data_IF_455928748061
#
_entry.id   IF_455928748061
#
_cell.length_a   1.000
_cell.length_b   1.000
_cell.length_c   1.000
_cell.angle_alpha   90.00
_cell.angle_beta   90.00
_cell.angle_gamma   90.00
#
_symmetry.space_group_name_H-M   'P 1'
#
loop_
_entity.id
_entity.type
_entity.pdbx_description
1 polymer ?
#
# COMPACT_ATOMS: atom_id res chain seq x y z
N UNK A 1 -20.52 4.60 12.36
CA UNK A 1 -20.47 5.81 10.83
C UNK A 1 -21.14 5.63 10.30
N UNK A 2 -21.68 6.57 9.64
CA UNK A 2 -22.56 6.54 8.44
C UNK A 2 -21.42 5.91 7.62
N UNK A 3 -21.34 5.27 6.72
CA UNK A 3 -20.49 4.86 5.25
C UNK A 3 -21.11 5.71 4.14
N UNK A 4 -19.91 5.97 3.70
CA UNK A 4 -19.94 7.35 2.32
C UNK A 4 -20.73 6.63 1.19
N UNK A 5 -21.24 7.40 0.45
CA UNK A 5 -22.28 6.50 -0.58
C UNK A 5 -21.22 6.50 -1.80
N UNK A 6 -19.89 7.28 -2.14
CA UNK A 6 -18.90 6.29 -2.68
C UNK A 6 -18.14 5.35 -1.84
N UNK A 7 -18.24 4.90 -0.94
CA UNK A 7 -17.34 3.66 -0.01
C UNK A 7 -18.26 2.89 -0.42
N UNK A 8 -19.66 2.76 -0.89
CA UNK A 8 -20.40 1.56 -0.76
C UNK A 8 -20.56 1.39 -2.37
N UNK A 9 -20.41 2.76 -3.37
CA UNK A 9 -20.06 2.51 -4.61
C UNK A 9 -18.72 1.15 -5.14
N UNK A 10 -17.92 1.93 -4.10
CA UNK A 10 -16.75 1.26 -4.40
C UNK A 10 -16.70 -0.28 -3.92
N UNK A 11 -17.49 -0.51 -3.20
CA UNK A 11 -17.77 -2.13 -2.79
C UNK A 11 -18.45 -2.90 -3.58
N UNK A 12 -19.60 -2.04 -3.85
CA UNK A 12 -20.05 -2.77 -5.19
C UNK A 12 -19.71 -3.25 -6.40
N UNK A 13 -18.60 -2.46 -6.59
CA UNK A 13 -18.09 -3.22 -8.24
C UNK A 13 -17.27 -4.38 -7.86
N UNK A 14 -17.82 -5.34 -8.82
CA UNK A 14 -16.98 -6.90 -8.58
C UNK A 14 -15.74 -6.78 -9.16
N UNK A 15 -15.14 -5.48 -9.82
CA UNK A 15 -14.01 -5.82 -10.57
C UNK A 15 -13.30 -5.01 -9.58
N UNK A 16 -12.02 -5.50 -9.39
CA UNK A 16 -10.79 -5.09 -8.51
C UNK A 16 -10.34 -3.91 -9.18
N UNK A 17 -11.32 -2.55 -8.68
CA UNK A 17 -11.01 -0.78 -9.24
C UNK A 17 -10.11 -0.44 -8.10
N UNK A 18 -8.80 -0.02 -8.60
CA UNK A 18 -7.95 0.33 -7.51
C UNK A 18 -8.77 1.53 -7.06
N UNK A 19 -8.63 1.70 -6.02
CA UNK A 19 -8.72 2.79 -4.69
C UNK A 19 -8.64 4.39 -5.33
N UNK A 20 -7.25 4.52 -6.26
CA UNK A 20 -6.47 5.73 -7.20
C UNK A 20 -7.26 5.81 -7.79
N UNK A 21 -7.65 4.79 -9.06
CA UNK A 21 -8.55 5.20 -10.43
C UNK A 21 -10.05 5.88 -9.75
N UNK A 22 -10.47 5.06 -8.46
CA UNK A 22 -11.85 5.31 -8.41
C UNK A 22 -11.85 6.83 -7.83
N UNK A 23 -11.40 7.47 -6.74
CA UNK A 23 -11.35 8.39 -6.48
C UNK A 23 -10.83 10.01 -7.33
N UNK A 24 -9.86 9.51 -8.59
CA UNK A 24 -9.61 10.12 -9.31
C UNK A 24 -10.64 10.46 -9.78
N UNK A 25 -11.43 9.52 -10.24
CA UNK A 25 -12.72 9.76 -11.19
C UNK A 25 -13.74 10.59 -10.07
N UNK A 26 -13.80 10.24 -9.03
CA UNK A 26 -14.90 11.35 -8.32
C UNK A 26 -14.24 12.85 -8.22
N UNK A 27 -13.07 13.20 -8.37
CA UNK A 27 -12.12 14.70 -8.37
C UNK A 27 -12.53 15.28 -10.01
N UNK A 28 -11.90 14.45 -10.91
CA UNK A 28 -12.85 14.98 -12.12
C UNK A 28 -14.09 15.40 -12.52
N UNK A 29 -14.50 14.31 -11.64
CA UNK A 29 -16.36 14.43 -12.11
C UNK A 29 -16.32 15.91 -11.19
N UNK A 30 -15.85 16.61 -9.55
CA UNK A 30 -16.06 17.81 -9.10
C UNK A 30 -15.81 18.76 -9.99
N UNK A 31 -14.60 18.76 -10.81
CA UNK A 31 -14.00 19.77 -11.37
C UNK A 31 -14.70 19.50 -12.57
N UNK A 32 -15.47 18.68 -12.94
CA UNK A 32 -16.31 19.13 -14.61
C UNK A 32 -17.74 19.63 -14.60
N UNK A 33 -17.85 19.51 -12.93
CA UNK A 33 -19.14 19.90 -12.97
C UNK A 33 -19.67 21.22 -11.98
N UNK A 34 -18.20 21.33 -11.52
CA UNK A 34 -18.25 22.56 -10.59
C UNK A 34 -17.04 23.20 -10.94
N UNK A 35 -17.31 24.30 -11.87
CA UNK A 35 -16.01 25.03 -12.10
C UNK A 35 -15.16 25.73 -11.26
N UNK A 36 -16.14 26.75 -10.41
CA UNK A 36 -15.71 27.61 -9.21
C UNK A 36 -15.20 27.23 -8.39
N UNK A 37 -15.20 25.52 -7.87
CA UNK A 37 -14.04 24.71 -7.42
C UNK A 37 -12.78 24.28 -7.74
N UNK A 38 -13.03 24.08 -9.04
CA UNK A 38 -11.64 24.04 -9.76
C UNK A 38 -10.49 25.45 -10.01
N UNK A 39 -11.12 26.09 -10.34
CA UNK A 39 -10.61 27.23 -10.32
C UNK A 39 -9.79 28.12 -8.73
N UNK A 40 -11.36 28.02 -7.93
CA UNK A 40 -10.56 27.88 -6.13
C UNK A 40 -9.22 27.34 -6.17
N UNK A 41 -9.17 25.78 -6.43
CA UNK A 41 -8.01 25.01 -6.17
C UNK A 41 -7.05 25.79 -6.73
N UNK A 42 -6.99 25.81 -7.88
CA UNK A 42 -5.95 26.36 -8.90
C UNK A 42 -5.26 27.45 -8.21
N UNK A 43 -6.06 28.57 -8.10
CA UNK A 43 -5.50 29.89 -7.26
C UNK A 43 -4.91 29.29 -5.96
N UNK A 44 -5.77 28.58 -5.49
CA UNK A 44 -4.81 28.14 -3.88
C UNK A 44 -3.45 27.56 -3.83
N UNK A 45 -3.65 26.83 -5.03
CA UNK A 45 -1.83 25.99 -5.92
C UNK A 45 -1.02 27.11 -6.20
N UNK A 46 -1.55 28.42 -6.67
CA UNK A 46 -0.52 29.16 -7.24
C UNK A 46 -0.40 28.74 -8.62
N UNK A 47 -1.04 28.34 -9.29
CA UNK A 47 -0.35 27.20 -10.67
C UNK A 47 -1.18 28.41 -11.46
N UNK A 48 -1.69 29.36 -11.56
CA UNK A 48 -2.96 30.25 -12.83
C UNK A 48 -3.19 31.17 -12.22
N UNK A 49 -3.42 32.13 -12.57
CA UNK A 49 -4.17 33.09 -11.74
C UNK A 49 -5.28 33.40 -12.89
N UNK A 50 -6.67 32.95 -12.03
CA UNK A 50 -7.84 32.65 -12.79
C UNK A 50 -8.88 33.46 -13.02
N UNK A 51 -7.99 35.03 -12.87
CA UNK A 51 -9.06 36.02 -12.87
C UNK A 51 -9.68 36.02 -14.41
N UNK A 52 -9.59 35.02 -14.98
CA UNK A 52 -9.68 35.48 -16.84
C UNK A 52 -11.30 33.97 -16.74
N UNK A 53 -12.25 34.55 -17.24
CA UNK A 53 -12.54 33.83 -17.79
C UNK A 53 -12.35 32.91 -18.62
N UNK A 54 -11.95 31.44 -18.61
CA UNK A 54 -11.33 30.15 -18.83
C UNK A 54 -12.77 29.57 -18.93
N UNK A 55 -12.75 28.95 -20.60
CA UNK A 55 -13.34 27.90 -20.37
C UNK A 55 -12.55 26.33 -19.95
N UNK A 56 -12.94 25.49 -19.09
CA UNK A 56 -12.45 24.60 -18.84
C UNK A 56 -12.57 22.62 -19.44
N UNK A 57 -11.60 22.40 -19.77
CA UNK A 57 -12.24 20.98 -19.85
C UNK A 57 -11.35 20.22 -19.08
N UNK A 58 -12.08 19.22 -18.27
CA UNK A 58 -11.39 17.84 -17.39
C UNK A 58 -11.84 16.58 -18.39
N UNK A 59 -10.38 15.70 -18.13
CA UNK A 59 -10.57 14.50 -18.41
C UNK A 59 -9.56 13.28 -18.21
N UNK A 60 -10.68 12.49 -17.78
CA UNK A 60 -9.22 11.18 -17.32
C UNK A 60 -9.19 10.49 -18.43
N UNK A 61 -8.03 9.23 -18.23
CA UNK A 61 -8.06 8.00 -19.33
C UNK A 61 -7.66 8.47 -20.56
N UNK A 62 -7.21 9.66 -20.85
CA UNK A 62 -6.41 10.21 -21.95
C UNK A 62 -4.78 9.73 -21.86
N UNK A 63 -4.62 9.12 -23.58
CA UNK A 63 -3.55 8.77 -23.74
C UNK A 63 -2.75 9.66 -24.77
N UNK A 64 -1.64 9.83 -23.75
CA UNK A 64 -0.35 10.16 -25.19
C UNK A 64 0.33 9.59 -25.77
N UNK A 65 0.60 9.52 -26.70
CA UNK A 65 1.66 8.94 -27.37
C UNK A 65 3.45 8.49 -26.81
N UNK A 66 4.01 8.00 -27.14
CA UNK A 66 5.81 7.88 -26.10
C UNK A 66 5.90 8.90 -27.11
N UNK A 67 7.02 10.01 -26.73
CA UNK A 67 8.41 9.94 -27.47
C UNK A 67 8.96 9.14 -28.07
N UNK A 68 9.81 9.36 -29.10
CA UNK A 68 10.58 8.67 -29.75
C UNK A 68 11.94 7.47 -28.42
N UNK A 69 12.07 8.53 -27.39
CA UNK A 69 13.06 7.83 -26.35
C UNK A 69 12.22 7.02 -25.53
N UNK A 70 10.82 7.20 -25.50
CA UNK A 70 10.07 6.25 -24.50
C UNK A 70 9.64 4.75 -25.07
N UNK A 71 9.67 3.97 -23.99
CA UNK A 71 9.22 2.38 -24.65
C UNK A 71 7.43 2.30 -24.65
N UNK A 72 6.96 2.87 -23.73
CA UNK A 72 5.23 2.95 -23.27
C UNK A 72 5.14 4.40 -23.81
N UNK A 73 3.48 4.30 -24.05
CA UNK A 73 2.69 5.50 -24.25
C UNK A 73 2.33 6.44 -22.59
N UNK A 74 1.40 7.09 -22.30
CA UNK A 74 1.11 8.02 -21.15
C UNK A 74 -0.09 8.01 -20.92
N UNK A 75 -0.42 8.20 -19.62
CA UNK A 75 -2.10 8.40 -19.46
C UNK A 75 -1.80 8.81 -18.20
N UNK A 76 -1.82 10.11 -17.82
CA UNK A 76 -2.06 11.15 -16.63
C UNK A 76 -3.43 10.61 -16.07
N UNK A 77 -3.51 10.42 -14.67
CA UNK A 77 -4.95 10.21 -14.08
C UNK A 77 -6.20 11.27 -14.41
N UNK A 78 -5.70 12.44 -14.53
CA UNK A 78 -6.76 13.63 -14.70
C UNK A 78 -5.96 14.41 -15.93
N UNK A 79 -6.59 14.86 -16.82
CA UNK A 79 -5.82 15.92 -17.76
C UNK A 79 -6.83 17.12 -17.63
N UNK A 80 -6.49 18.79 -17.07
CA UNK A 80 -7.02 19.50 -17.59
C UNK A 80 -6.51 20.50 -18.56
N UNK A 81 -7.43 21.26 -19.50
CA UNK A 81 -6.84 21.67 -20.27
C UNK A 81 -7.90 23.16 -20.37
N UNK A 82 -7.28 24.25 -19.90
CA UNK A 82 -8.06 25.55 -19.45
C UNK A 82 -7.43 26.74 -21.34
N UNK A 83 -8.58 27.15 -21.35
CA UNK A 83 -8.66 27.99 -22.83
C UNK A 83 -9.57 29.17 -22.86
N UNK A 84 -8.84 30.10 -23.25
CA UNK A 84 -9.51 31.65 -23.66
C UNK A 84 -8.97 32.03 -25.07
N UNK A 85 -9.36 33.33 -25.46
CA UNK A 85 -8.92 33.81 -26.80
C UNK A 85 -7.65 34.03 -26.92
N UNK A 86 -6.93 34.08 -25.39
CA UNK A 86 -5.53 34.67 -25.36
C UNK A 86 -4.61 33.52 -24.93
N UNK A 87 -5.19 32.67 -24.08
CA UNK A 87 -4.59 31.92 -22.90
C UNK A 87 -4.88 30.37 -23.30
N UNK A 88 -4.02 29.27 -23.43
CA UNK A 88 -3.92 27.86 -23.44
C UNK A 88 -2.96 27.23 -22.41
N UNK A 89 -3.81 26.79 -21.37
CA UNK A 89 -3.08 26.13 -20.03
C UNK A 89 -3.21 24.67 -20.00
N UNK A 90 -2.15 23.67 -20.20
CA UNK A 90 -2.51 22.65 -19.78
C UNK A 90 -1.91 21.75 -18.26
N UNK A 91 -2.34 20.90 -17.75
CA UNK A 91 -1.93 20.25 -16.25
C UNK A 91 -2.36 18.86 -16.55
N UNK A 92 -1.69 18.25 -16.61
CA UNK A 92 -1.37 16.63 -15.73
C UNK A 92 -1.35 16.34 -14.38
N UNK A 93 -2.56 15.88 -13.93
CA UNK A 93 -2.22 16.02 -12.65
C UNK A 93 -2.37 14.20 -12.22
N UNK A 94 -1.01 13.59 -11.34
CA UNK A 94 -0.74 11.81 -11.47
C UNK A 94 -0.83 12.27 -9.93
N UNK A 95 -2.07 10.85 -9.17
CA UNK A 95 -2.63 10.50 -8.11
C UNK A 95 -1.75 9.35 -7.64
N UNK A 96 -1.36 9.76 -6.24
CA UNK A 96 -0.75 7.79 -5.91
C UNK A 96 -1.53 8.00 -4.56
N UNK A 97 -2.32 6.75 -4.17
CA UNK A 97 -3.25 6.25 -3.06
C UNK A 97 -2.67 4.88 -2.70
N UNK A 98 -1.94 4.60 -2.13
CA UNK A 98 -0.93 3.48 -1.43
C UNK A 98 0.14 2.55 -2.59
N UNK A 99 0.11 3.57 -3.41
CA UNK A 99 0.97 3.04 -4.74
C UNK A 99 2.00 3.88 -4.59
N UNK A 100 3.00 3.30 -4.79
CA UNK A 100 4.32 4.60 -5.23
C UNK A 100 4.10 5.02 -7.56
N UNK A 101 4.95 5.91 -7.38
CA UNK A 101 5.09 6.24 -8.77
C UNK A 101 5.29 4.95 -9.58
N UNK A 102 5.03 4.72 -10.75
CA UNK A 102 5.73 4.11 -11.56
C UNK A 102 6.73 4.42 -12.38
N UNK A 103 7.69 3.34 -12.74
CA UNK A 103 9.06 3.61 -13.44
C UNK A 103 9.14 5.05 -14.20
N UNK A 104 10.02 5.88 -13.96
CA UNK A 104 10.02 6.62 -14.72
C UNK A 104 8.99 7.50 -15.08
N UNK A 105 7.76 7.49 -14.56
CA UNK A 105 6.52 8.10 -15.06
C UNK A 105 6.35 9.60 -14.88
N UNK A 106 6.72 10.12 -13.78
CA UNK A 106 6.69 11.50 -13.55
C UNK A 106 7.46 12.21 -14.68
N UNK A 107 9.23 11.58 -14.90
CA UNK A 107 10.07 12.17 -15.88
C UNK A 107 9.12 12.46 -17.35
N UNK A 108 8.60 11.11 -17.67
CA UNK A 108 7.58 10.74 -18.89
C UNK A 108 6.68 12.19 -19.46
N UNK A 109 5.92 12.39 -18.16
CA UNK A 109 4.92 13.25 -18.32
C UNK A 109 5.31 14.91 -18.64
N UNK A 110 6.57 15.05 -17.64
CA UNK A 110 7.03 15.96 -17.99
C UNK A 110 7.50 16.37 -19.78
N UNK A 111 8.08 15.33 -19.79
CA UNK A 111 8.90 15.58 -21.40
C UNK A 111 7.69 15.48 -22.07
N UNK A 112 6.66 15.34 -22.47
CA UNK A 112 5.32 15.17 -23.19
C UNK A 112 4.86 16.37 -23.02
N UNK A 113 4.94 16.78 -21.76
CA UNK A 113 3.82 18.36 -21.27
C UNK A 113 4.74 19.33 -22.20
N UNK A 114 6.06 19.10 -21.77
CA UNK A 114 7.34 20.01 -22.38
C UNK A 114 7.21 20.11 -24.38
N UNK A 115 7.18 18.99 -24.46
CA UNK A 115 6.94 18.59 -26.35
C UNK A 115 5.14 18.90 -26.81
N UNK A 116 4.43 19.57 -25.79
CA UNK A 116 3.47 19.74 -26.13
C UNK A 116 2.75 21.39 -27.06
N UNK A 117 2.83 21.32 -28.41
CA UNK A 117 2.99 23.38 -28.68
C UNK A 117 1.31 23.64 -28.42
N UNK A 118 1.40 25.12 -28.54
CA UNK A 118 0.43 25.62 -28.38
C UNK A 118 -0.43 26.23 -26.87
N UNK A 119 0.43 25.66 -25.96
CA UNK A 119 -0.14 25.72 -23.93
C UNK A 119 1.35 26.84 -23.91
N UNK A 120 0.51 27.66 -23.93
CA UNK A 120 1.43 28.73 -22.92
C UNK A 120 2.22 28.73 -21.38
N UNK A 121 1.26 27.70 -20.47
CA UNK A 121 1.08 26.97 -19.25
C UNK A 121 1.24 25.55 -19.27
N UNK A 122 2.10 24.91 -18.63
CA UNK A 122 2.23 23.52 -18.36
C UNK A 122 2.63 23.28 -17.16
N UNK A 123 1.43 22.43 -16.31
CA UNK A 123 1.81 22.35 -15.03
C UNK A 123 1.99 20.87 -14.77
N UNK A 124 2.61 19.81 -14.29
CA UNK A 124 2.59 18.39 -13.75
C UNK A 124 2.11 18.65 -12.57
N UNK A 125 1.35 18.46 -11.49
CA UNK A 125 0.67 18.11 -10.25
C UNK A 125 0.78 16.24 -9.82
N UNK A 126 1.90 16.53 -8.99
CA UNK A 126 1.45 15.04 -8.14
C UNK A 126 0.80 14.89 -6.93
N UNK A 127 -0.27 14.05 -6.91
CA UNK A 127 -0.51 14.44 -5.33
C UNK A 127 -0.85 12.87 -4.98
N UNK A 128 -0.23 12.91 -3.83
CA UNK A 128 -0.40 11.74 -2.66
C UNK A 128 -0.72 11.54 -1.20
N UNK A 129 -1.28 10.10 -0.82
CA UNK A 129 -1.91 10.52 0.03
C UNK A 129 -0.93 9.89 1.11
N UNK A 130 0.35 9.04 0.61
CA UNK A 130 1.25 8.49 1.53
C UNK A 130 2.70 8.95 0.94
N UNK A 131 3.81 9.16 2.42
CA UNK A 131 4.72 10.31 1.91
C UNK A 131 5.95 9.52 0.83
N UNK A 132 5.51 10.65 -0.13
CA UNK A 132 6.81 10.42 -1.35
C UNK A 132 7.02 11.53 -1.73
N UNK A 133 7.92 12.12 -1.37
CA UNK A 133 8.66 13.40 -2.03
C UNK A 133 9.39 12.68 -3.26
N UNK A 134 9.65 13.52 -4.23
CA UNK A 134 10.38 13.55 -5.37
C UNK A 134 11.17 14.96 -5.57
N UNK A 135 12.29 14.43 -5.87
CA UNK A 135 13.55 15.08 -6.36
C UNK A 135 13.30 15.98 -7.66
N UNK A 136 12.87 17.23 -7.83
CA UNK A 136 12.63 17.56 -9.22
C UNK A 136 13.87 17.92 -9.81
N UNK A 137 14.65 17.43 -9.72
CA UNK A 137 15.86 17.18 -11.06
C UNK A 137 15.76 16.09 -11.23
N UNK A 138 15.23 14.92 -10.86
CA UNK A 138 15.02 13.68 -11.22
C UNK A 138 13.88 14.00 -12.18
N UNK A 139 12.49 14.10 -12.09
CA UNK A 139 11.55 14.78 -12.87
C UNK A 139 11.65 15.36 -13.72
N UNK A 140 13.02 16.15 -13.88
CA UNK A 140 13.50 17.45 -15.37
C UNK A 140 14.43 16.53 -15.86
N UNK A 141 15.30 15.46 -15.15
CA UNK A 141 16.81 14.79 -15.55
C UNK A 141 16.53 14.72 -17.48
N UNK A 142 15.78 14.62 -17.99
CA UNK A 142 15.71 14.66 -19.60
C UNK A 142 15.38 16.06 -20.21
N UNK A 143 15.12 17.04 -19.68
CA UNK A 143 14.33 18.55 -20.25
C UNK A 143 15.49 19.56 -19.66
N UNK A 144 16.31 19.92 -20.67
CA UNK A 144 17.63 20.75 -20.21
C UNK A 144 17.28 21.97 -20.12
N UNK A 145 15.95 22.45 -20.60
CA UNK A 145 15.46 23.95 -20.13
C UNK A 145 13.64 23.78 -20.02
N UNK A 146 13.26 23.13 -19.06
CA UNK A 146 11.83 22.92 -18.84
C UNK A 146 11.14 24.36 -18.65
N UNK A 147 9.99 24.51 -19.62
CA UNK A 147 8.75 25.34 -19.56
C UNK A 147 7.63 24.78 -18.67
N UNK A 148 7.70 23.49 -18.16
CA UNK A 148 6.61 22.91 -17.02
C UNK A 148 7.78 23.21 -15.66
N UNK A 149 5.87 23.79 -15.19
CA UNK A 149 5.74 23.61 -13.61
C UNK A 149 5.34 22.76 -12.49
N UNK A 150 6.36 22.15 -12.24
CA UNK A 150 6.23 20.80 -11.26
C UNK A 150 5.90 21.90 -9.57
N UNK A 151 4.77 20.58 -9.03
CA UNK A 151 4.14 20.35 -7.60
C UNK A 151 3.91 19.50 -7.45
N UNK A 152 4.66 19.22 -5.96
CA UNK A 152 3.95 17.96 -5.35
C UNK A 152 3.24 18.38 -4.42
N UNK A 153 1.78 18.02 -3.99
CA UNK A 153 1.06 18.17 -3.16
C UNK A 153 0.37 16.73 -1.91
N UNK A 154 -0.13 16.67 -1.65
CA UNK A 154 -0.75 16.17 -0.49
C UNK A 154 -2.46 15.93 -0.35
N UNK A 155 -3.15 14.81 -0.80
CA UNK A 155 -4.35 14.87 -0.66
C UNK A 155 -5.21 15.52 0.47
N UNK A 156 -4.51 15.13 1.32
CA UNK A 156 -4.68 16.34 3.11
C UNK A 156 -5.14 17.85 2.64
N UNK A 157 -3.94 18.35 1.27
CA UNK A 157 -4.58 19.74 1.57
C UNK A 157 -5.31 19.96 0.54
N UNK A 158 -5.42 19.01 -0.57
CA UNK A 158 -6.97 19.23 -0.89
C UNK A 158 -8.40 19.20 -0.18
N UNK A 159 -8.09 18.18 0.66
CA UNK A 159 -9.29 18.08 2.16
C UNK A 159 -8.99 19.38 2.90
N UNK A 160 -8.10 20.19 3.35
CA UNK A 160 -8.50 21.46 3.91
C UNK A 160 -8.75 23.01 2.62
N UNK A 161 -8.57 22.50 1.92
CA UNK A 161 -9.02 23.58 0.95
C UNK A 161 -10.47 22.77 0.40
N UNK A 162 -11.30 22.03 0.35
CA UNK A 162 -12.34 20.97 0.63
C UNK A 162 -13.15 21.93 1.39
N UNK A 163 -12.81 22.13 2.95
CA UNK A 163 -13.26 22.29 4.04
C UNK A 163 -13.88 24.25 3.76
N UNK A 164 -13.04 24.74 2.86
CA UNK A 164 -13.45 26.05 2.46
C UNK A 164 -14.12 26.44 1.73
N UNK A 165 -14.61 25.35 0.98
CA UNK A 165 -15.68 25.64 -0.17
C UNK A 165 -17.35 25.71 0.04
N UNK A 166 -18.46 26.06 -0.96
CA UNK A 166 -19.70 25.74 -0.66
C UNK A 166 -19.70 23.86 0.11
N UNK A 167 -20.69 24.27 0.95
CA UNK A 167 -21.34 22.71 1.27
C UNK A 167 -22.29 22.32 0.54
N UNK A 168 -22.03 21.82 -0.50
CA UNK A 168 -22.73 21.07 -1.55
C UNK A 168 -22.60 19.39 -1.33
N UNK A 169 -23.51 18.59 -1.35
CA UNK A 169 -23.42 16.99 -1.12
C UNK A 169 -22.19 16.40 -1.56
N UNK A 170 -22.03 16.96 -2.91
CA UNK A 170 -21.51 16.32 -3.80
C UNK A 170 -19.77 16.46 -2.74
N UNK A 171 -18.95 17.82 -2.75
CA UNK A 171 -18.62 17.95 -1.93
C UNK A 171 -18.00 17.10 -0.27
N UNK A 172 -19.43 17.03 0.01
CA UNK A 172 -19.49 16.17 1.61
C UNK A 172 -18.94 14.75 1.49
N UNK A 173 -19.46 14.37 0.61
CA UNK A 173 -19.40 13.31 -0.02
C UNK A 173 -17.87 12.40 -0.17
N UNK A 174 -17.42 13.37 -0.72
CA UNK A 174 -16.08 13.15 -1.62
C UNK A 174 -15.07 13.44 0.03
N UNK A 175 -15.64 14.42 1.17
CA UNK A 175 -14.52 14.85 2.17
C UNK A 175 -14.72 13.78 3.07
N UNK A 176 -16.02 12.55 2.87
CA UNK A 176 -15.57 11.70 3.84
C UNK A 176 -15.60 10.77 3.54
N UNK A 177 -15.35 10.30 2.17
CA UNK A 177 -14.56 9.54 1.69
C UNK A 177 -12.74 9.42 1.67
N UNK A 178 -12.39 10.90 1.80
CA UNK A 178 -11.67 10.92 1.93
C UNK A 178 -10.74 10.89 3.59
N UNK A 179 -11.79 11.03 4.70
CA UNK A 179 -11.90 10.37 5.73
C UNK A 179 -11.46 9.22 6.06
N UNK A 180 -12.61 8.54 5.60
CA UNK A 180 -12.35 7.35 5.95
C UNK A 180 -10.90 6.44 4.91
N UNK A 181 -10.72 6.56 4.01
CA UNK A 181 -9.09 6.14 3.25
C UNK A 181 -8.29 6.68 3.40
N UNK A 182 -8.46 7.70 4.63
CA UNK A 182 -6.83 8.29 5.66
C UNK A 182 -6.19 9.45 5.09
N UNK A 183 -7.09 9.73 3.47
CA UNK A 183 -6.60 10.97 2.35
C UNK A 183 -6.92 12.54 3.63
N UNK A 184 -7.63 12.36 4.44
CA UNK A 184 -7.78 13.37 5.02
C UNK A 184 -6.74 13.86 6.36
N UNK A 185 -5.87 12.99 7.05
CA UNK A 185 -4.85 12.83 7.78
C UNK A 185 -3.70 14.33 7.96
N UNK A 186 -4.17 15.11 8.46
CA UNK A 186 -2.53 16.11 8.69
C UNK A 186 -1.69 15.96 9.07
N UNK A 187 -0.26 16.56 8.72
CA UNK A 187 0.98 16.43 9.34
C UNK A 187 1.09 16.27 10.73
N UNK A 188 0.35 16.21 11.67
CA UNK A 188 0.42 16.22 13.12
C UNK A 188 0.00 14.87 13.69
N UNK A 189 0.90 14.67 14.71
CA UNK A 189 0.42 13.36 15.73
C UNK A 189 -0.40 13.87 16.44
N UNK A 190 -1.66 12.91 16.16
CA UNK A 190 -3.07 12.79 17.55
C UNK A 190 -2.22 12.09 18.60
N UNK A 191 -3.23 12.22 19.64
CA UNK A 191 -3.12 11.95 20.91
C UNK A 191 -3.04 10.29 21.06
N UNK A 192 -3.44 9.48 20.21
CA UNK A 192 -3.65 8.35 19.76
C UNK A 192 -2.07 7.58 18.97
N UNK A 193 -1.55 8.80 18.45
CA UNK A 193 -0.36 8.20 17.87
C UNK A 193 0.55 8.79 18.85
N UNK A 194 0.36 9.63 19.72
CA UNK A 194 2.16 9.80 20.62
C UNK A 194 1.57 8.50 21.68
N UNK A 195 0.37 8.21 21.70
CA UNK A 195 0.35 7.05 23.03
C UNK A 195 0.93 5.44 22.51
N UNK A 196 0.61 5.28 21.02
CA UNK A 196 1.32 4.15 20.28
C UNK A 196 2.75 4.21 20.51
N UNK A 197 2.88 5.40 19.97
CA UNK A 197 4.55 5.35 19.62
C UNK A 197 5.38 5.20 21.00
N UNK A 198 4.55 5.66 22.51
CA UNK A 198 4.83 5.61 23.87
C UNK A 198 4.78 4.16 24.58
N UNK A 199 3.85 3.60 23.50
CA UNK A 199 4.01 2.26 24.19
C UNK A 199 4.38 1.22 22.98
N UNK A 200 4.92 1.65 22.29
CA UNK A 200 5.36 0.64 21.12
C UNK A 200 6.65 -0.41 21.49
N UNK A 201 7.34 0.14 22.15
CA UNK A 201 8.19 -0.85 22.66
C UNK A 201 8.11 -2.04 23.77
N UNK A 202 7.25 -1.23 24.56
CA UNK A 202 6.27 -2.76 25.55
C UNK A 202 5.13 -3.60 24.75
N UNK A 203 4.77 -3.22 23.61
CA UNK A 203 4.14 -3.94 22.56
C UNK A 203 4.66 -4.70 21.83
N UNK A 204 6.18 -4.72 21.43
CA UNK A 204 7.23 -5.06 20.87
C UNK A 204 7.54 -6.46 21.68
N UNK A 205 7.60 -6.06 23.03
CA UNK A 205 8.15 -6.69 24.46
C UNK A 205 7.36 -8.03 24.76
N UNK A 206 5.94 -7.82 24.13
CA UNK A 206 4.85 -8.84 24.06
C UNK A 206 4.80 -9.75 23.54
N UNK A 207 4.88 -9.10 22.00
CA UNK A 207 5.03 -9.75 20.73
C UNK A 207 5.86 -10.53 20.88
N UNK A 208 7.19 -10.05 21.87
CA UNK A 208 8.84 -11.19 21.74
C UNK A 208 8.53 -12.09 22.65
N UNK A 209 7.84 -12.28 23.71
CA UNK A 209 7.79 -12.66 24.83
C UNK A 209 6.70 -13.85 24.55
N UNK A 210 5.51 -13.53 23.22
CA UNK A 210 5.23 -14.66 22.59
C UNK A 210 5.82 -15.69 21.79
N UNK A 211 6.50 -14.96 21.15
CA UNK A 211 7.22 -16.00 20.07
C UNK A 211 8.76 -16.18 20.16
N UNK A 212 9.65 -15.79 20.97
CA UNK A 212 11.03 -15.53 20.94
C UNK A 212 11.92 -16.84 21.92
N UNK A 213 10.86 -17.35 22.87
CA UNK A 213 10.98 -18.28 23.76
C UNK A 213 10.79 -19.68 23.67
N UNK A 214 10.08 -20.84 23.69
CA UNK A 214 9.85 -21.89 23.35
C UNK A 214 9.03 -21.89 22.13
N UNK A 215 8.18 -20.96 21.74
CA UNK A 215 7.60 -21.23 20.14
C UNK A 215 8.66 -21.05 19.11
N UNK A 216 9.47 -20.10 19.20
CA UNK A 216 10.99 -20.11 18.42
C UNK A 216 11.94 -21.84 18.58
N UNK A 217 11.73 -22.00 19.38
CA UNK A 217 12.61 -23.14 19.57
C UNK A 217 11.77 -24.39 19.02
N UNK A 218 9.98 -24.42 19.07
CA UNK A 218 9.48 -25.47 18.13
C UNK A 218 9.63 -25.22 16.91
N UNK A 219 9.64 -23.72 16.51
CA UNK A 219 9.33 -23.63 14.83
C UNK A 219 10.78 -24.12 14.38
N UNK A 220 11.99 -23.54 15.01
CA UNK A 220 12.58 -24.26 14.61
C UNK A 220 13.25 -25.33 14.33
N UNK A 221 12.48 -25.86 15.29
CA UNK A 221 12.06 -27.88 15.30
C UNK A 221 11.48 -28.67 14.21
N UNK A 222 10.46 -27.70 13.85
CA UNK A 222 9.40 -27.98 12.82
C UNK A 222 9.98 -28.08 11.38
N UNK A 223 10.37 -26.83 11.22
CA UNK A 223 11.43 -26.15 10.14
C UNK A 223 12.39 -26.37 9.56
N UNK A 224 13.52 -26.76 10.90
CA UNK A 224 15.23 -27.14 10.35
C UNK A 224 15.49 -25.85 10.90
N UNK A 225 14.79 -24.40 10.45
CA UNK A 225 15.68 -22.89 10.31
C UNK A 225 14.82 -21.82 10.89
N UNK A 226 15.11 -20.79 11.41
CA UNK A 226 14.56 -19.87 12.05
C UNK A 226 15.43 -18.52 11.06
N UNK A 227 15.05 -17.14 10.71
CA UNK A 227 15.72 -15.89 10.29
C UNK A 227 15.90 -15.46 11.93
N UNK A 228 17.01 -14.56 11.54
CA UNK A 228 17.18 -13.80 13.08
C UNK A 228 16.20 -13.05 13.05
N UNK A 229 16.28 -12.94 14.47
CA UNK A 229 15.21 -11.73 14.89
C UNK A 229 14.79 -10.46 14.40
N UNK A 230 16.32 -9.87 14.31
CA UNK A 230 16.37 -8.04 13.57
C UNK A 230 15.38 -8.49 12.01
N UNK A 231 15.43 -9.48 11.47
CA UNK A 231 14.80 -9.60 10.58
C UNK A 231 12.87 -9.54 10.26
N UNK A 232 12.80 -9.79 11.73
CA UNK A 232 11.39 -9.46 11.80
C UNK A 232 10.87 -8.25 12.34
N UNK A 233 11.79 -7.38 12.74
CA UNK A 233 11.28 -5.89 12.88
C UNK A 233 11.58 -4.98 11.31
N UNK A 234 12.83 -5.41 10.48
CA UNK A 234 12.41 -5.47 9.31
C UNK A 234 11.15 -5.27 8.29
N UNK A 235 10.07 -6.53 9.01
CA UNK A 235 9.22 -7.06 8.31
C UNK A 235 8.09 -6.08 8.61
N UNK A 236 8.21 -5.18 9.57
CA UNK A 236 7.19 -3.93 10.33
C UNK A 236 6.96 -3.03 9.43
N UNK A 237 8.02 -2.91 8.84
CA UNK A 237 8.76 -1.59 7.93
C UNK A 237 8.31 -1.60 6.91
N UNK A 238 8.54 -2.71 6.28
CA UNK A 238 8.28 -2.85 4.21
C UNK A 238 6.81 -3.35 4.50
N UNK A 239 6.37 -4.05 5.40
CA UNK A 239 4.91 -5.42 5.24
C UNK A 239 4.07 -4.84 5.73
N UNK A 240 4.18 -4.40 7.02
CA UNK A 240 3.76 -4.28 8.11
C UNK A 240 3.18 -5.60 9.02
N UNK A 241 4.16 -6.73 8.95
CA UNK A 241 3.79 -7.60 10.26
C UNK A 241 5.50 -7.90 10.90
N UNK A 242 4.97 -8.11 12.01
CA UNK A 242 6.21 -9.22 12.87
C UNK A 242 6.37 -10.52 13.01
N UNK A 243 7.31 -11.31 12.15
CA UNK A 243 6.91 -12.80 11.61
C UNK A 243 8.41 -13.31 12.33
N UNK A 244 8.18 -14.47 12.57
CA UNK A 244 9.56 -15.92 12.22
C UNK A 244 9.24 -15.87 11.03
N UNK A 245 10.15 -16.07 10.13
CA UNK A 245 9.65 -16.99 8.81
C UNK A 245 11.53 -17.57 8.30
N UNK A 246 11.05 -18.73 8.05
CA UNK A 246 11.99 -19.75 7.33
C UNK A 246 11.27 -20.02 5.99
N UNK A 247 12.60 -19.95 5.48
CA UNK A 247 12.58 -20.06 3.67
C UNK A 247 12.76 -21.42 3.13
N UNK A 248 11.71 -22.44 2.57
CA UNK A 248 12.36 -23.52 1.95
C UNK A 248 13.13 -23.29 0.79
N UNK A 249 13.25 -24.46 0.35
CA UNK A 249 14.80 -24.93 -0.64
C UNK A 249 14.24 -23.93 -2.02
N UNK A 250 15.06 -23.41 -2.76
CA UNK A 250 14.77 -22.32 -3.54
C UNK A 250 14.64 -21.19 -3.22
N UNK A 251 13.89 -20.36 -1.70
CA UNK A 251 13.40 -19.69 -1.28
C UNK A 251 12.01 -18.98 -1.91
N UNK A 252 11.30 -19.65 -2.87
CA UNK A 252 10.53 -19.42 -3.72
C UNK A 252 8.90 -20.21 -2.75
N UNK A 253 9.06 -20.75 -1.66
CA UNK A 253 8.25 -21.02 -1.00
C UNK A 253 8.75 -21.19 0.46
N UNK A 254 7.97 -20.59 1.50
CA UNK A 254 8.08 -20.09 2.78
C UNK A 254 7.16 -20.67 4.21
N UNK A 255 7.69 -20.33 5.21
CA UNK A 255 6.65 -20.20 6.43
C UNK A 255 6.81 -18.91 7.07
N UNK A 256 5.60 -18.30 7.78
CA UNK A 256 5.34 -17.48 8.49
C UNK A 256 4.96 -17.56 9.91
N UNK A 257 5.35 -17.08 10.86
CA UNK A 257 4.76 -17.26 12.24
C UNK A 257 4.66 -15.73 12.92
N UNK A 258 3.51 -15.64 13.43
CA UNK A 258 3.55 -13.97 14.37
C UNK A 258 2.67 -13.36 14.08
N UNK A 259 2.72 -11.76 14.26
CA UNK A 259 1.84 -11.07 13.96
C UNK A 259 1.47 -10.36 12.67
N UNK A 260 0.13 -9.89 12.17
CA UNK A 260 -0.18 -9.21 11.05
C UNK A 260 -0.96 -7.50 11.85
N UNK A 261 -0.47 -6.91 11.15
CA UNK A 261 -0.60 -5.32 12.06
C UNK A 261 -1.62 -4.27 11.19
N UNK A 262 -1.07 -4.74 9.76
CA UNK A 262 -1.42 -3.82 8.86
C UNK A 262 -3.29 -4.31 8.72
N UNK A 263 -4.22 -3.01 9.44
CA UNK A 263 -5.60 -3.60 9.24
C UNK A 263 -6.14 -2.99 7.61
N UNK A 264 -7.02 -3.42 7.36
CA UNK A 264 -8.03 -2.36 6.75
C UNK A 264 -8.93 -1.31 7.08
N UNK A 265 -9.55 -1.13 8.42
CA UNK A 265 -9.66 -0.43 8.80
C UNK A 265 -9.15 -0.20 10.18
N UNK A 266 -9.68 1.04 11.30
CA UNK A 266 -8.71 1.65 12.15
C UNK A 266 -9.40 1.01 13.65
N UNK A 267 -10.78 0.43 13.35
CA UNK A 267 -11.53 -0.16 13.96
C UNK A 267 -10.98 -1.94 14.26
N UNK A 268 -10.50 -2.38 13.30
CA UNK A 268 -9.83 -3.97 13.09
C UNK A 268 -9.18 -3.98 14.21
N UNK A 269 -9.16 -5.21 14.70
CA UNK A 269 -7.97 -6.15 15.00
C UNK A 269 -6.72 -6.36 14.58
N UNK A 270 -5.51 -6.46 15.09
CA UNK A 270 -4.44 -6.98 13.87
C UNK A 270 -4.78 -8.64 14.38
N UNK A 271 -3.93 -9.38 13.66
CA UNK A 271 -4.23 -10.74 13.75
C UNK A 271 -2.73 -12.09 13.63
N UNK A 272 -3.03 -13.15 14.76
CA UNK A 272 -2.16 -13.82 14.72
C UNK A 272 -1.87 -15.06 13.92
N UNK A 273 -1.18 -15.39 12.94
CA UNK A 273 -1.29 -16.28 12.18
C UNK A 273 -0.06 -17.63 11.87
N UNK A 274 0.08 -18.25 11.65
CA UNK A 274 1.13 -19.26 11.32
C UNK A 274 0.36 -18.99 9.20
N UNK A 275 1.33 -19.17 8.54
CA UNK A 275 1.28 -18.98 6.90
C UNK A 275 2.18 -19.76 6.18
N UNK A 276 1.92 -20.52 5.44
CA UNK A 276 2.54 -20.60 4.10
C UNK A 276 2.16 -20.44 2.97
N UNK A 277 3.23 -19.76 2.53
CA UNK A 277 3.38 -19.33 1.05
C UNK A 277 3.96 -19.29 -0.25
N UNK A 278 3.37 -19.79 -1.30
CA UNK A 278 4.44 -20.15 -2.72
C UNK A 278 4.18 -19.16 -3.61
N UNK A 279 5.81 -19.16 -4.34
CA UNK A 279 5.76 -17.91 -5.41
C UNK A 279 4.69 -18.35 -6.40
N UNK A 280 4.55 -17.74 -6.98
CA UNK A 280 4.23 -17.67 -8.61
C UNK A 280 4.63 -18.79 -9.31
N UNK A 281 6.20 -18.16 -9.36
CA UNK A 281 7.47 -18.57 -10.15
C UNK A 281 8.34 -19.76 -9.85
N UNK A 282 7.43 -20.36 -8.67
CA UNK A 282 7.90 -21.92 -8.40
C UNK A 282 7.74 -22.74 -8.67
N UNK A 283 8.66 -23.33 -9.23
CA UNK A 283 9.06 -25.12 -10.13
C UNK A 283 8.12 -25.63 -9.20
N UNK A 284 7.92 -25.87 -8.51
CA UNK A 284 6.99 -26.89 -7.92
C UNK A 284 5.68 -26.41 -7.31
N UNK A 285 5.59 -25.35 -7.80
CA UNK A 285 4.34 -24.41 -7.53
C UNK A 285 2.53 -25.57 -7.42
N UNK A 286 2.76 -26.56 -8.63
CA UNK A 286 1.48 -27.26 -9.12
C UNK A 286 1.13 -28.45 -7.67
N UNK A 287 1.95 -28.83 -7.58
CA UNK A 287 2.08 -29.57 -5.85
C UNK A 287 1.64 -28.50 -4.68
N UNK A 288 2.46 -27.93 -4.71
CA UNK A 288 2.54 -27.03 -3.13
C UNK A 288 1.04 -26.37 -3.53
N UNK A 289 0.35 -26.49 -4.25
CA UNK A 289 -1.08 -25.39 -4.42
C UNK A 289 -2.00 -27.29 -3.89
N UNK A 290 -1.87 -27.76 -4.83
CA UNK A 290 -2.85 -28.97 -4.88
C UNK A 290 -2.65 -29.35 -3.19
N UNK A 291 -1.28 -29.76 -2.33
CA UNK A 291 -1.25 -30.12 -1.06
C UNK A 291 -2.07 -28.79 -0.34
N UNK A 292 -2.02 -27.55 -0.67
CA UNK A 292 -2.79 -26.60 0.61
C UNK A 292 -4.42 -26.59 0.02
N UNK A 293 -4.95 -26.71 -1.12
CA UNK A 293 -6.33 -27.20 -0.87
C UNK A 293 -6.55 -28.21 -0.58
N UNK A 294 -5.88 -28.86 -0.23
CA UNK A 294 -6.02 -30.72 0.99
C UNK A 294 -5.92 -30.58 2.18
N UNK A 295 -5.11 -29.45 2.62
CA UNK A 295 -4.69 -28.48 3.85
C UNK A 295 -6.01 -27.90 4.44
N UNK A 296 -6.45 -26.71 3.47
CA UNK A 296 -7.84 -26.00 3.67
C UNK A 296 -9.04 -27.17 3.78
N UNK A 297 -9.50 -28.54 3.50
CA UNK A 297 -10.24 -29.12 3.67
C UNK A 297 -10.24 -30.13 4.79
N UNK A 298 -8.49 -30.43 4.98
CA UNK A 298 -8.63 -32.03 6.31
C UNK A 298 -8.49 -30.64 7.56
N UNK A 299 -7.46 -29.38 7.50
CA UNK A 299 -7.42 -28.88 8.88
C UNK A 299 -8.19 -27.29 8.86
N UNK A 300 -8.58 -27.46 8.07
CA UNK A 300 -9.87 -26.18 8.08
C UNK A 300 -8.98 -24.56 8.15
N UNK A 301 -8.14 -25.07 7.55
CA UNK A 301 -7.27 -23.94 7.35
C UNK A 301 -7.69 -22.87 5.97
N UNK A 302 -7.34 -20.97 6.31
CA UNK A 302 -7.85 -20.61 5.24
C UNK A 302 -7.00 -20.40 4.26
N UNK A 303 -7.57 -20.75 2.63
CA UNK A 303 -6.31 -20.84 1.57
C UNK A 303 -6.85 -19.18 0.87
N UNK A 304 -5.96 -18.34 -0.16
CA UNK A 304 -6.25 -17.60 -0.85
C UNK A 304 -5.29 -17.66 -2.00
N UNK A 305 -5.85 -17.39 -3.19
CA UNK A 305 -5.35 -17.04 -4.29
C UNK A 305 -4.24 -18.37 -4.83
N UNK A 306 -5.38 -19.39 -4.55
CA UNK A 306 -4.72 -20.91 -4.94
C UNK A 306 -5.15 -20.99 -6.32
N UNK A 307 -6.03 -20.32 -6.78
CA UNK A 307 -6.38 -20.61 -8.21
C UNK A 307 -5.70 -19.44 -8.99
N UNK A 308 -4.91 -18.69 -8.68
CA UNK A 308 -3.86 -17.47 -9.41
C UNK A 308 -3.10 -18.11 -9.90
N UNK A 309 -2.59 -17.98 -11.00
CA UNK A 309 -1.32 -18.34 -12.04
C UNK A 309 -0.09 -17.15 -11.54
N UNK A 310 -0.70 -15.79 -11.19
CA UNK A 310 0.46 -14.80 -11.20
C UNK A 310 0.63 -13.94 -9.92
N UNK A 311 -0.12 -14.76 -8.94
CA UNK A 311 0.44 -14.21 -7.70
C UNK A 311 0.60 -14.91 -6.58
N UNK A 312 1.04 -14.22 -5.55
CA UNK A 312 1.40 -15.05 -4.52
C UNK A 312 0.38 -15.96 -3.82
N UNK A 313 0.32 -17.10 -3.21
CA UNK A 313 -0.66 -18.76 -2.92
C UNK A 313 -0.09 -19.01 -1.76
N UNK A 314 -1.35 -19.09 -0.97
CA UNK A 314 -1.02 -19.78 0.37
C UNK A 314 -2.30 -19.98 1.26
N UNK A 315 -1.92 -20.48 2.24
CA UNK A 315 -2.79 -21.20 3.49
C UNK A 315 -2.51 -20.99 5.14
N UNK A 316 -3.26 -20.25 5.29
CA UNK A 316 -3.15 -19.61 7.16
C UNK A 316 -4.18 -20.17 7.48
N UNK A 317 -3.36 -20.65 8.78
CA UNK A 317 -4.23 -20.92 10.06
C UNK A 317 -3.61 -19.39 11.21
N UNK A 318 -4.89 -19.18 11.49
CA UNK A 318 -5.15 -17.58 11.71
C UNK A 318 -6.58 -16.97 12.97
N UNK A 319 -5.85 -16.61 13.99
CA UNK A 319 -6.85 -15.58 14.89
C UNK A 319 -6.86 -14.57 15.05
N UNK A 320 -7.76 -13.38 15.39
CA UNK A 320 -8.09 -12.47 15.68
C UNK A 320 -7.58 -11.91 17.42
N UNK A 321 -6.67 -11.08 16.96
CA UNK A 321 -6.33 -10.69 18.60
C UNK A 321 -7.51 -10.50 19.27
N UNK A 322 -8.23 -10.01 18.70
CA UNK A 322 -10.00 -9.57 19.33
C UNK A 322 -10.53 -11.35 20.63
N UNK A 323 -9.71 -11.98 19.87
CA UNK A 323 -10.64 -13.50 19.89
C UNK A 323 -9.88 -13.81 21.55
N UNK A 324 -8.82 -12.97 21.99
CA UNK A 324 -7.73 -13.41 22.96
C UNK A 324 -8.08 -12.33 24.32
N UNK A 325 -8.80 -11.53 23.87
CA UNK A 325 -9.23 -10.00 25.01
C UNK A 325 -10.20 -10.96 26.37
N UNK A 326 -10.93 -12.23 26.09
CA UNK A 326 -11.37 -12.78 27.33
C UNK A 326 -10.22 -13.47 28.20
N UNK A 327 -9.20 -13.60 27.81
CA UNK A 327 -8.33 -14.72 28.16
C UNK A 327 -7.77 -14.11 29.26
N UNK A 328 -7.09 -14.68 30.72
CA UNK A 328 -6.81 -14.11 32.02
C UNK A 328 -5.19 -13.17 31.55
N UNK A 329 -4.30 -14.19 30.72
CA UNK A 329 -3.15 -14.19 30.13
C UNK A 329 -3.06 -14.31 28.76
N UNK A 330 -3.26 -12.85 28.56
CA UNK A 330 -3.12 -13.20 26.87
C UNK A 330 -1.71 -14.18 25.87
N UNK A 331 -0.61 -13.57 26.68
CA UNK A 331 0.83 -14.10 26.21
C UNK A 331 0.81 -15.73 26.51
N UNK A 332 0.49 -16.46 27.28
CA UNK A 332 -0.06 -17.50 27.17
C UNK A 332 -0.72 -18.25 26.57
N UNK A 333 -1.90 -17.63 26.24
CA UNK A 333 -3.19 -18.10 25.49
C UNK A 333 -2.64 -17.89 23.58
N UNK A 334 -1.82 -16.61 23.52
CA UNK A 334 -1.05 -16.64 22.15
C UNK A 334 -0.12 -17.58 22.08
N UNK A 335 0.63 -17.89 23.41
CA UNK A 335 2.15 -19.05 22.83
C UNK A 335 1.06 -20.27 22.76
N UNK A 336 0.13 -20.50 23.21
CA UNK A 336 -0.43 -21.52 22.78
C UNK A 336 -1.18 -22.27 21.47
N UNK A 337 -1.67 -20.94 21.54
CA UNK A 337 -2.05 -20.81 19.52
C UNK A 337 -1.04 -21.48 18.45
N UNK A 338 0.23 -20.68 18.99
CA UNK A 338 0.71 -20.82 18.01
C UNK A 338 2.01 -21.86 18.24
N UNK A 339 2.09 -22.76 19.68
CA UNK A 339 2.28 -24.34 19.67
C UNK A 339 1.91 -25.10 19.12
N UNK A 340 0.46 -25.21 19.26
CA UNK A 340 -0.92 -25.78 18.74
C UNK A 340 -1.04 -25.93 16.92
N UNK A 341 -0.49 -24.89 16.15
CA UNK A 341 -0.10 -24.80 14.90
C UNK A 341 0.84 -25.20 14.49
N UNK A 342 1.92 -25.12 15.32
CA UNK A 342 3.01 -25.91 14.74
C UNK A 342 3.04 -27.54 15.01
N UNK A 343 2.79 -27.86 16.11
CA UNK A 343 2.18 -29.23 15.79
C UNK A 343 1.42 -29.98 15.19
N UNK A 344 0.17 -29.25 14.49
CA UNK A 344 -0.19 -29.43 13.45
C UNK A 344 0.78 -29.35 12.15
N UNK A 345 0.80 -28.22 12.01
CA UNK A 345 2.03 -28.19 11.14
C UNK A 345 2.80 -29.06 10.54
N UNK A 346 3.39 -29.74 12.03
CA UNK A 346 4.59 -30.96 12.03
C UNK A 346 3.95 -32.34 11.23
N UNK A 347 2.29 -32.33 11.52
CA UNK A 347 1.56 -33.51 10.87
C UNK A 347 1.22 -32.83 9.34
N UNK A 348 0.71 -31.84 9.14
CA UNK A 348 1.07 -31.55 8.20
C UNK A 348 2.39 -31.83 6.90
N UNK A 349 3.33 -31.63 7.46
CA UNK A 349 4.73 -32.18 6.74
C UNK A 349 5.09 -33.37 6.84
N UNK A 350 4.66 -34.65 7.90
CA UNK A 350 4.85 -35.65 7.74
C UNK A 350 3.65 -36.10 6.77
N UNK A 351 2.69 -35.76 6.44
CA UNK A 351 1.70 -36.27 5.65
C UNK A 351 2.01 -36.05 3.60
N UNK A 352 2.55 -34.90 4.06
CA UNK A 352 3.01 -34.44 2.64
C UNK A 352 4.53 -34.29 2.41
N UNK A 353 5.60 -35.17 3.04
CA UNK A 353 6.74 -35.30 3.14
C UNK A 353 7.82 -35.27 1.78
N UNK A 354 7.02 -35.07 0.81
CA UNK A 354 7.41 -35.15 -1.13
C UNK A 354 7.60 -33.44 -1.33
N UNK A 355 6.89 -32.43 -0.33
CA UNK A 355 7.20 -31.17 -0.55
C UNK A 355 8.35 -31.00 0.05
N UNK A 356 9.62 -30.15 -0.35
CA UNK A 356 10.62 -29.88 -0.03
C UNK A 356 10.70 -29.00 1.17
N UNK A 357 10.46 -29.20 2.62
CA UNK A 357 10.27 -28.96 3.68
C UNK A 357 11.68 -28.58 4.61
N UNK A 358 12.64 -28.75 4.36
CA UNK A 358 13.68 -28.60 4.73
C UNK A 358 14.33 -26.96 4.66
N UNK A 359 13.65 -26.23 5.27
CA UNK A 359 14.52 -24.15 5.78
C UNK A 359 16.22 -24.67 5.56
N UNK A 360 16.55 -23.73 4.59
CA UNK A 360 18.29 -23.08 4.53
C UNK A 360 18.21 -22.29 5.77
N UNK A 361 19.48 -22.71 6.42
CA UNK A 361 20.09 -21.70 7.30
C UNK A 361 20.85 -21.04 6.30
N UNK A 362 20.40 -19.07 6.67
CA UNK A 362 21.09 -17.76 6.27
C UNK A 362 22.23 -17.71 6.95
N UNK A 363 23.50 -18.20 6.26
CA UNK A 363 24.90 -17.97 6.81
C UNK A 363 25.31 -16.57 6.37
N UNK A 364 24.45 -15.78 7.03
CA UNK A 364 25.33 -14.42 6.81
C UNK A 364 25.75 -14.59 7.98
N UNK A 365 27.00 -14.35 8.57
CA UNK A 365 27.24 -14.03 10.03
C UNK A 365 27.37 -12.61 9.23
N UNK A 366 26.78 -11.69 9.96
CA UNK A 366 27.27 -10.11 10.39
C UNK A 366 28.83 -10.02 10.65
N UNK A 367 29.59 -9.59 10.01
CA UNK A 367 30.85 -8.83 10.34
C UNK A 367 30.53 -8.14 11.76
N UNK A 368 30.88 -7.87 12.64
CA UNK A 368 31.20 -7.09 13.80
C UNK A 368 32.14 -6.44 13.82
N UNK A 369 31.08 -5.34 13.32
CA UNK A 369 31.47 -3.80 13.41
C UNK A 369 30.95 -2.92 14.03
N UNK A 370 32.17 -2.22 15.49
CA UNK A 370 32.47 -2.30 16.34
C UNK A 370 31.46 -1.08 16.71
N UNK A 371 30.82 -0.47 17.61
CA UNK A 371 30.13 0.68 17.90
C UNK A 371 31.52 1.67 18.28
N UNK A 372 31.55 2.44 17.47
CA UNK A 372 32.62 3.65 18.42
C UNK A 372 31.47 3.68 19.55
N UNK A 373 31.39 4.02 20.90
CA UNK A 373 31.20 4.73 22.06
C UNK A 373 31.07 6.49 21.98
N UNK A 374 29.95 7.23 22.24
CA UNK A 374 30.20 7.97 22.88
C UNK A 374 28.88 7.77 23.40
#
# INVERSE_FOLDING_TARGET
MLVALFSRLLNLNTGNIPLEDFFTELVAYLFSTDKDILYAWLNHLNVLDTSIDLDAYVSTQRKFEPLDVHRLGSRPDIVIELANTQRLSIIFIESKIGSHEGDEQLSRYAEILHGIPGFQHKVLLYITRDFDPKDQADVFKNIFQSTVQFRQLRWHQFYRFLKTQADTMLVQEIMTFMGEYRMAHNNQFSSIDVITLANFTKSLELMDETMWGEVSQRFKTVLGAIKQKATALTQIQWHGRYLMTASMPSGRWWCGLGFILKTSHLTDYPTVRLVLEVDPNSHRRADIIEAMKNICEQYGWKGYSLDSSKDWAGVVREKSLQDFLSEEDHVVAIKRFFLQALDELEQIKDQYSTLPWVAIQDNRESSDDGLPGT
#
